data_IF_432787798778
#
_entry.id   IF_432787798778
#
_cell.length_a   1.000
_cell.length_b   1.000
_cell.length_c   1.000
_cell.angle_alpha   90.00
_cell.angle_beta   90.00
_cell.angle_gamma   90.00
#
_symmetry.space_group_name_H-M   'P 1'
#
loop_
_entity.id
_entity.type
_entity.pdbx_description
1 polymer ?
#
# COMPACT_ATOMS: atom_id res chain seq x y z
N UNK A 1 20.88 19.21 44.72
CA UNK A 1 21.14 18.97 43.96
C UNK A 1 19.45 18.48 42.67
N UNK A 2 19.36 19.24 42.24
CA UNK A 2 18.32 19.11 41.01
C UNK A 2 18.56 18.03 40.18
N UNK A 3 17.90 16.90 39.80
CA UNK A 3 17.35 15.83 39.03
C UNK A 3 17.09 16.65 38.09
N UNK A 4 17.51 16.98 36.83
CA UNK A 4 17.00 17.02 35.58
C UNK A 4 16.47 15.76 34.62
N UNK A 5 15.26 15.75 34.92
CA UNK A 5 14.33 14.80 34.03
C UNK A 5 14.42 14.93 32.78
N UNK A 6 14.82 14.59 31.79
CA UNK A 6 15.18 14.52 30.63
C UNK A 6 14.50 13.54 29.70
N UNK A 7 13.14 13.21 29.73
CA UNK A 7 12.33 12.65 29.54
C UNK A 7 11.27 12.95 28.63
N UNK A 8 11.06 12.67 27.19
CA UNK A 8 9.92 12.53 26.52
C UNK A 8 9.39 13.59 25.18
N UNK A 9 10.20 13.80 24.25
CA UNK A 9 9.82 13.61 23.26
C UNK A 9 9.79 13.47 21.99
N UNK A 10 10.16 11.41 21.78
CA UNK A 10 10.49 11.19 20.84
C UNK A 10 9.00 10.24 20.08
N UNK A 11 7.70 10.21 20.87
CA UNK A 11 6.79 9.35 21.05
C UNK A 11 5.80 10.15 19.72
N UNK A 12 5.91 11.43 19.99
CA UNK A 12 5.05 12.31 18.67
C UNK A 12 5.50 12.50 17.40
N UNK A 13 6.75 11.71 17.24
CA UNK A 13 7.81 12.31 16.06
C UNK A 13 7.44 10.98 15.04
N UNK A 14 7.58 9.46 16.03
CA UNK A 14 7.30 8.38 15.68
C UNK A 14 5.71 8.37 15.35
N UNK A 15 5.01 8.46 15.76
CA UNK A 15 3.33 9.08 15.77
C UNK A 15 3.68 9.35 14.55
N UNK A 16 3.62 10.33 14.33
CA UNK A 16 3.41 11.30 12.91
C UNK A 16 4.12 10.95 11.46
N UNK A 17 5.03 9.79 11.88
CA UNK A 17 5.82 9.21 10.72
C UNK A 17 5.30 7.87 10.73
N UNK A 18 4.40 7.12 11.15
CA UNK A 18 3.61 6.07 10.80
C UNK A 18 1.97 6.67 10.35
N UNK A 19 1.56 7.64 10.70
CA UNK A 19 0.73 8.63 10.29
C UNK A 19 0.73 8.79 8.51
N UNK A 20 1.58 9.39 8.51
CA UNK A 20 2.56 9.74 7.28
C UNK A 20 2.29 8.71 6.49
N UNK A 21 2.84 7.53 7.20
CA UNK A 21 3.01 5.77 6.22
C UNK A 21 1.93 5.88 5.83
N UNK A 22 0.55 5.22 6.80
CA UNK A 22 -0.51 4.98 6.45
C UNK A 22 -1.48 6.09 5.28
N UNK A 23 -0.69 7.03 5.80
CA UNK A 23 -1.64 8.14 4.55
C UNK A 23 -1.56 7.97 3.01
N UNK A 24 0.26 7.40 2.98
CA UNK A 24 1.05 7.17 1.64
C UNK A 24 -0.09 5.33 1.01
N UNK A 25 0.00 4.96 2.25
CA UNK A 25 -0.14 3.41 2.19
C UNK A 25 -1.83 3.05 1.74
N UNK A 26 -2.55 4.20 1.97
CA UNK A 26 -3.82 4.24 1.46
C UNK A 26 -3.78 4.65 0.22
N UNK A 27 -3.16 6.02 -0.05
CA UNK A 27 -2.83 6.21 -1.66
C UNK A 27 -2.72 5.74 -2.43
N UNK A 28 -1.67 4.21 -1.77
CA UNK A 28 -1.16 3.18 -2.90
C UNK A 28 -2.23 2.36 -3.15
N UNK A 29 -3.13 1.86 -2.20
CA UNK A 29 -4.09 1.07 -2.30
C UNK A 29 -5.11 1.74 -3.37
N UNK A 30 -5.76 2.42 -3.66
CA UNK A 30 -6.45 3.47 -4.23
C UNK A 30 -5.89 3.54 -5.64
N UNK A 31 -4.70 3.89 -5.72
CA UNK A 31 -4.12 4.53 -7.34
C UNK A 31 -3.76 2.44 -7.81
N UNK A 32 -3.54 1.21 -6.79
CA UNK A 32 -3.92 0.08 -7.11
C UNK A 32 -4.96 -0.06 -7.60
N UNK A 33 -5.84 -0.33 -7.27
CA UNK A 33 -7.37 -0.34 -8.16
C UNK A 33 -7.63 0.39 -9.11
N UNK A 34 -7.58 1.56 -8.93
CA UNK A 34 -7.68 2.43 -10.26
C UNK A 34 -6.64 1.46 -11.77
N UNK A 35 -5.21 0.82 -11.43
CA UNK A 35 -4.88 0.34 -12.26
C UNK A 35 -5.38 -1.29 -12.89
N UNK A 36 -5.99 -1.54 -11.33
CA UNK A 36 -7.21 -2.80 -11.89
C UNK A 36 -7.85 -2.64 -12.65
N UNK A 37 -8.69 -1.01 -12.59
CA UNK A 37 -9.67 -1.09 -13.63
C UNK A 37 -9.22 -0.65 -14.78
N UNK A 38 -8.30 -0.44 -15.31
CA UNK A 38 -7.31 0.02 -16.34
C UNK A 38 -6.94 -1.36 -17.17
N UNK A 39 -6.46 -2.39 -16.24
CA UNK A 39 -6.35 -3.62 -16.49
C UNK A 39 -7.68 -4.77 -17.42
N UNK A 40 -8.85 -4.42 -16.80
CA UNK A 40 -9.66 -4.74 -16.84
C UNK A 40 -10.49 -3.67 -18.63
N UNK A 41 -10.13 -2.90 -18.92
CA UNK A 41 -10.45 -1.60 -19.68
C UNK A 41 -9.77 -2.14 -21.35
N UNK A 42 -10.64 -2.60 -22.02
CA UNK A 42 -10.48 -2.88 -23.48
C UNK A 42 -9.34 -1.98 -24.27
N UNK A 43 -9.29 -1.26 -24.18
CA UNK A 43 -7.83 -0.58 -24.64
C UNK A 43 -6.73 -0.70 -24.36
N UNK A 44 -6.22 -1.33 -23.76
CA UNK A 44 -5.27 -2.62 -23.42
C UNK A 44 -4.52 -3.51 -24.80
N UNK A 45 -3.72 -3.34 -25.10
CA UNK A 45 -3.61 -4.87 -25.83
C UNK A 45 -3.58 -6.23 -25.44
N UNK A 46 -3.32 -7.20 -26.10
CA UNK A 46 -3.10 -8.11 -24.78
C UNK A 46 -1.78 -8.21 -24.25
N UNK A 47 -0.72 -8.33 -24.79
CA UNK A 47 0.80 -7.57 -24.55
C UNK A 47 0.73 -6.67 -23.18
N UNK A 48 0.15 -5.42 -23.40
CA UNK A 48 0.45 -4.19 -22.50
C UNK A 48 -0.63 -4.94 -21.27
N UNK A 49 -1.42 -5.32 -21.41
CA UNK A 49 -2.35 -6.12 -19.94
C UNK A 49 -1.60 -7.08 -19.45
N UNK A 50 -0.71 -8.13 -19.69
CA UNK A 50 0.28 -8.85 -19.73
C UNK A 50 1.43 -8.36 -19.00
N UNK A 51 2.23 -6.93 -19.40
CA UNK A 51 3.18 -6.16 -18.93
C UNK A 51 2.43 -5.48 -17.52
N UNK A 52 1.28 -5.05 -17.59
CA UNK A 52 0.58 -3.98 -16.70
C UNK A 52 0.25 -5.10 -15.50
N UNK A 53 0.01 -6.87 -15.73
CA UNK A 53 -0.33 -7.48 -14.39
C UNK A 53 0.91 -7.84 -13.95
N UNK A 54 1.87 -8.07 -14.92
CA UNK A 54 2.83 -8.81 -14.29
C UNK A 54 4.13 -7.96 -13.30
N UNK A 55 3.99 -5.98 -13.85
CA UNK A 55 4.59 -5.11 -13.17
C UNK A 55 3.67 -5.27 -11.61
N UNK A 56 2.52 -5.38 -11.67
CA UNK A 56 1.59 -5.26 -10.28
C UNK A 56 1.35 -5.90 -9.66
N UNK A 57 1.74 -7.33 -9.90
CA UNK A 57 2.36 -8.39 -9.15
C UNK A 57 3.74 -8.98 -8.53
N UNK A 58 4.43 -7.87 -9.24
CA UNK A 58 5.82 -7.56 -8.86
C UNK A 58 5.32 -6.69 -7.48
N UNK A 59 4.49 -5.55 -7.45
CA UNK A 59 3.86 -4.38 -6.42
C UNK A 59 3.52 -5.21 -5.89
N UNK A 60 2.47 -6.05 -5.56
CA UNK A 60 2.27 -6.26 -4.53
C UNK A 60 3.00 -7.87 -3.58
N UNK A 61 3.99 -8.27 -4.31
CA UNK A 61 4.51 -9.23 -3.72
C UNK A 61 5.66 -8.47 -2.63
N UNK A 62 5.98 -7.11 -2.64
CA UNK A 62 6.45 -6.23 -1.53
C UNK A 62 5.96 -5.23 -0.99
N UNK A 63 4.70 -5.60 -1.26
CA UNK A 63 3.63 -4.17 -0.27
C UNK A 63 3.54 -4.51 0.91
N UNK A 64 3.60 -3.86 1.91
CA UNK A 64 3.20 -4.39 3.53
C UNK A 64 2.39 -3.27 3.82
N UNK A 65 1.67 -3.86 5.01
CA UNK A 65 1.38 -2.87 5.85
C UNK A 65 1.80 -1.88 6.84
N UNK A 66 0.71 -0.60 7.53
CA UNK A 66 1.55 0.18 8.18
C UNK A 66 1.06 -0.38 10.01
N UNK A 67 2.60 -0.35 10.57
CA UNK A 67 2.28 -1.28 11.99
C UNK A 67 1.34 -0.11 13.09
N UNK A 68 0.16 -0.84 14.02
CA UNK A 68 -0.62 -0.07 14.37
C UNK A 68 -2.02 0.83 13.29
N UNK A 69 -1.61 0.13 11.98
CA UNK A 69 -2.56 0.83 11.39
C UNK A 69 -3.51 -0.57 10.72
N UNK A 70 -4.07 -1.37 11.35
CA UNK A 70 -5.29 -2.67 10.82
C UNK A 70 -6.08 -2.08 9.75
N UNK A 71 -5.62 -2.37 8.35
CA UNK A 71 -6.94 -2.17 7.59
C UNK A 71 -7.83 -3.15 7.77
N UNK A 72 -9.16 -2.48 8.36
CA UNK A 72 -10.44 -3.26 8.29
C UNK A 72 -10.85 -3.57 6.78
N UNK A 73 -10.51 -4.20 6.26
CA UNK A 73 -11.39 -4.84 5.19
C UNK A 73 -12.37 -5.71 5.74
N UNK A 74 -13.35 -4.61 6.26
CA UNK A 74 -14.85 -5.50 6.36
C UNK A 74 -15.78 -6.02 5.69
N UNK A 75 -15.07 -7.60 5.08
CA UNK A 75 -15.29 -8.24 3.93
C UNK A 75 -17.11 -8.93 4.87
N UNK A 76 -17.85 -8.17 4.95
CA UNK A 76 -19.34 -8.50 5.12
C UNK A 76 -19.80 -9.04 3.60
N UNK A 77 -19.20 -10.38 3.91
CA UNK A 77 -19.21 -11.65 2.96
C UNK A 77 -20.97 -12.41 3.20
N UNK A 78 -21.90 -11.55 3.07
CA UNK A 78 -23.56 -12.07 2.35
C UNK A 78 -23.23 -12.93 1.46
N UNK A 79 -23.53 -14.05 1.57
CA UNK A 79 -24.39 -15.26 0.92
C UNK A 79 -24.41 -14.85 -0.74
N UNK A 80 -24.32 -16.05 -1.76
CA UNK A 80 -24.78 -15.98 -2.77
C UNK A 80 -24.21 -15.54 -4.27
N UNK A 81 -23.28 -15.83 -4.51
CA UNK A 81 -23.34 -16.45 -6.26
C UNK A 81 -21.81 -15.92 -6.56
N UNK A 82 -21.21 -16.30 -7.67
CA UNK A 82 -19.72 -16.19 -8.40
C UNK A 82 -18.67 -15.83 -8.03
N UNK A 83 -17.97 -16.92 -7.62
CA UNK A 83 -16.57 -16.88 -7.49
C UNK A 83 -15.44 -16.89 -8.21
N UNK A 84 -15.26 -14.83 -8.39
CA UNK A 84 -14.06 -14.73 -8.29
C UNK A 84 -13.51 -14.43 -7.30
N UNK A 85 -12.99 -15.00 -6.23
CA UNK A 85 -11.89 -14.63 -5.46
C UNK A 85 -10.72 -14.10 -5.85
N UNK A 86 -10.73 -12.83 -5.87
CA UNK A 86 -9.61 -12.21 -5.58
C UNK A 86 -9.00 -11.99 -4.23
N UNK A 87 -8.65 -12.57 -3.63
CA UNK A 87 -8.03 -12.68 -2.37
C UNK A 87 -7.42 -10.64 -2.66
N UNK A 88 -8.01 -9.99 -1.83
CA UNK A 88 -7.33 -8.86 -2.18
C UNK A 88 -5.95 -8.76 -0.64
N UNK A 89 -5.64 -9.91 -0.52
CA UNK A 89 -4.56 -9.50 0.87
C UNK A 89 -3.57 -9.29 0.09
N UNK A 90 -3.59 -8.14 -0.39
CA UNK A 90 -2.32 -7.29 -1.24
C UNK A 90 -1.45 -6.87 -0.32
N UNK A 91 -1.57 -7.11 1.02
CA UNK A 91 -0.38 -6.14 1.58
C UNK A 91 -0.16 -7.23 2.65
N UNK A 92 1.54 -7.76 2.53
CA UNK A 92 2.45 -8.63 3.63
C UNK A 92 2.33 -8.09 5.22
N UNK A 93 2.26 -8.69 6.05
CA UNK A 93 2.75 -8.03 7.39
C UNK A 93 3.80 -6.94 7.43
N UNK A 94 3.45 -5.64 8.17
CA UNK A 94 4.64 -5.18 8.41
C UNK A 94 6.01 -5.65 8.99
N UNK A 95 7.10 -5.11 8.25
CA UNK A 95 8.34 -5.77 8.43
C UNK A 95 8.86 -5.04 9.91
N UNK A 96 9.91 -5.41 10.72
CA UNK A 96 10.74 -4.98 11.90
C UNK A 96 11.51 -3.94 11.39
N UNK A 97 10.58 -2.58 11.36
CA UNK A 97 11.66 -1.60 11.11
C UNK A 97 11.26 -0.30 12.06
N UNK A 98 11.95 1.16 11.82
CA UNK A 98 11.29 2.12 12.49
C UNK A 98 10.42 2.89 11.83
N UNK A 99 9.65 3.64 12.58
CA UNK A 99 8.85 4.56 11.20
C UNK A 99 9.30 4.86 10.79
N UNK A 100 10.35 5.98 10.66
CA UNK A 100 10.75 6.61 9.09
C UNK A 100 11.08 6.06 7.78
N UNK A 101 11.69 4.70 8.20
CA UNK A 101 11.78 3.69 7.73
C UNK A 101 10.68 3.25 6.89
N UNK A 102 9.80 2.92 7.89
CA UNK A 102 8.44 2.43 7.46
C UNK A 102 7.95 3.72 6.33
N UNK A 103 8.03 5.16 7.01
CA UNK A 103 7.43 6.42 5.65
C UNK A 103 8.05 6.31 4.65
N UNK A 104 9.87 5.88 4.48
CA UNK A 104 10.34 5.66 3.91
C UNK A 104 10.17 4.73 2.69
N UNK A 105 9.38 3.55 3.36
CA UNK A 105 9.13 2.45 2.41
C UNK A 105 8.04 2.37 1.60
N UNK A 106 6.88 2.89 2.41
CA UNK A 106 5.73 3.27 2.23
C UNK A 106 5.81 4.69 0.77
N UNK A 107 6.36 5.60 1.08
CA UNK A 107 7.22 6.81 -0.27
C UNK A 107 7.70 5.98 -1.70
N UNK A 108 8.47 4.88 -1.60
CA UNK A 108 9.08 3.54 -2.45
C UNK A 108 7.89 3.14 -3.23
N UNK A 109 7.22 2.31 -2.55
CA UNK A 109 6.18 1.94 -2.78
C UNK A 109 5.08 2.51 -3.46
N UNK A 110 4.59 3.42 -3.29
CA UNK A 110 3.96 4.72 -3.90
C UNK A 110 4.38 4.99 -5.64
N UNK A 111 5.76 5.68 -5.32
CA UNK A 111 6.31 6.16 -6.80
C UNK A 111 6.41 4.97 -7.36
N UNK A 112 6.65 3.61 -7.02
CA UNK A 112 6.59 2.48 -7.87
C UNK A 112 5.46 2.54 -8.91
N UNK A 113 4.75 2.34 -8.00
CA UNK A 113 2.69 2.17 -8.57
C UNK A 113 2.35 3.66 -9.44
N UNK A 114 2.68 4.71 -9.04
CA UNK A 114 3.03 5.72 -10.04
C UNK A 114 3.78 5.83 -11.08
N UNK A 115 4.53 5.67 -10.90
CA UNK A 115 5.43 5.25 -11.76
C UNK A 115 4.98 4.43 -13.28
N UNK A 116 3.88 3.25 -12.58
CA UNK A 116 3.26 2.24 -13.52
C UNK A 116 2.62 2.66 -14.12
N UNK A 117 1.66 3.41 -13.04
CA UNK A 117 0.72 4.05 -13.64
C UNK A 117 0.66 5.25 -14.91
N UNK A 118 1.76 5.92 -14.97
CA UNK A 118 2.24 6.82 -15.48
C UNK A 118 2.53 5.87 -17.01
N UNK A 119 3.12 4.75 -16.94
CA UNK A 119 3.59 3.93 -18.11
C UNK A 119 2.19 3.93 -19.15
N UNK A 120 0.77 3.41 -18.68
CA UNK A 120 0.00 2.55 -19.02
C UNK A 120 -1.34 4.07 -19.71
N UNK A 121 -0.97 5.33 -18.74
CA UNK A 121 -1.94 6.09 -18.95
C UNK A 121 -1.38 7.17 -20.15
N UNK A 122 -1.15 6.69 -21.07
CA UNK A 122 -0.65 7.34 -22.71
C UNK A 122 -1.47 7.32 -23.73
#
# INVERSE_FOLDING_TARGET
MALLFFMGCSNSSKEKELQEAFEIHQKSLALRENLNQLLQAENLSPDQKSDLQSLLEKWDANFVEVPGYEHSHDHHHGDEGHDHHHDHHHAHKAPELTAPEHLRLQQILYDQLDSIHRQFKK
#
